data_IF_620117586742
#
_entry.id   IF_620117586742
#
_cell.length_a   1.000
_cell.length_b   1.000
_cell.length_c   1.000
_cell.angle_alpha   90.00
_cell.angle_beta   90.00
_cell.angle_gamma   90.00
#
_symmetry.space_group_name_H-M   'P 1'
#
loop_
_entity.id
_entity.type
_entity.pdbx_description
1 polymer ?
#
# COMPACT_ATOMS: atom_id res chain seq x y z
N UNK A 1 20.92 -79.79 -56.11
CA UNK A 1 22.33 -78.54 -55.80
C UNK A 1 22.26 -76.68 -56.08
N UNK A 2 20.85 -76.49 -54.92
CA UNK A 2 21.27 -75.86 -53.76
C UNK A 2 21.77 -74.16 -54.15
N UNK A 3 21.01 -73.47 -54.20
CA UNK A 3 21.19 -71.78 -54.31
C UNK A 3 21.63 -71.66 -52.72
N UNK A 4 22.51 -70.84 -52.87
CA UNK A 4 22.87 -70.11 -51.79
C UNK A 4 22.11 -69.07 -51.33
N UNK A 5 21.50 -68.61 -50.88
CA UNK A 5 21.62 -66.67 -50.30
C UNK A 5 21.93 -66.52 -48.79
N UNK A 6 22.40 -65.58 -48.38
CA UNK A 6 22.70 -64.91 -47.20
C UNK A 6 23.69 -63.96 -47.22
N UNK A 7 23.60 -62.91 -46.59
CA UNK A 7 22.98 -62.25 -46.30
C UNK A 7 23.33 -60.52 -46.58
N UNK A 8 22.19 -59.79 -46.55
CA UNK A 8 22.63 -58.71 -47.09
C UNK A 8 23.32 -57.81 -45.35
N UNK A 9 24.40 -57.04 -45.28
CA UNK A 9 24.64 -56.25 -44.34
C UNK A 9 24.00 -55.31 -44.06
N UNK A 10 23.39 -54.65 -43.46
CA UNK A 10 22.48 -53.55 -43.24
C UNK A 10 23.05 -53.17 -41.98
N UNK A 11 23.41 -52.27 -42.29
CA UNK A 11 23.54 -50.97 -41.18
C UNK A 11 23.76 -51.31 -39.82
N UNK A 12 25.14 -51.20 -39.27
CA UNK A 12 25.50 -50.97 -37.89
C UNK A 12 26.09 -50.10 -37.29
N UNK A 13 26.37 -48.33 -37.85
CA UNK A 13 26.71 -47.50 -37.41
C UNK A 13 26.07 -47.02 -35.98
N UNK A 14 26.05 -48.12 -34.59
CA UNK A 14 25.29 -47.31 -33.71
C UNK A 14 26.38 -46.47 -33.11
N UNK A 15 26.88 -45.45 -33.32
CA UNK A 15 27.74 -44.41 -33.08
C UNK A 15 26.99 -44.29 -30.95
N UNK A 16 28.14 -44.56 -30.24
CA UNK A 16 28.74 -44.90 -28.80
C UNK A 16 27.70 -43.13 -28.62
N UNK A 17 26.84 -42.88 -27.71
CA UNK A 17 26.15 -42.15 -27.66
C UNK A 17 27.52 -41.39 -26.11
N UNK A 18 27.50 -40.34 -26.52
CA UNK A 18 28.70 -39.60 -25.54
C UNK A 18 27.27 -39.39 -24.66
N UNK A 19 27.63 -40.01 -23.09
CA UNK A 19 26.45 -39.48 -22.13
C UNK A 19 27.71 -38.71 -20.87
N UNK A 20 28.01 -38.34 -21.23
CA UNK A 20 28.92 -36.87 -20.54
C UNK A 20 28.64 -35.36 -20.89
N UNK A 21 28.37 -34.89 -22.30
CA UNK A 21 27.20 -33.98 -21.75
C UNK A 21 26.21 -34.35 -21.43
N UNK A 22 25.53 -35.33 -21.38
CA UNK A 22 23.63 -35.48 -20.98
C UNK A 22 23.62 -35.60 -19.42
N UNK A 23 24.55 -35.83 -18.69
CA UNK A 23 24.70 -35.63 -17.82
C UNK A 23 25.47 -34.35 -16.75
N UNK A 24 25.59 -33.58 -17.85
CA UNK A 24 26.28 -32.39 -17.08
C UNK A 24 25.49 -31.18 -17.45
N UNK A 25 24.28 -31.58 -18.50
CA UNK A 25 23.31 -30.85 -18.92
C UNK A 25 22.16 -31.21 -17.55
N UNK A 26 22.03 -32.16 -17.07
CA UNK A 26 20.79 -32.67 -16.59
C UNK A 26 21.75 -32.02 -14.82
N UNK A 27 22.84 -32.26 -14.23
CA UNK A 27 23.20 -31.65 -13.38
C UNK A 27 23.30 -30.01 -12.61
N UNK A 28 23.27 -29.66 -14.10
CA UNK A 28 23.06 -28.12 -14.11
C UNK A 28 22.04 -27.52 -13.71
N UNK A 29 20.42 -28.44 -14.33
CA UNK A 29 19.45 -28.33 -14.04
C UNK A 29 19.05 -28.44 -12.84
N UNK A 30 19.66 -29.72 -12.13
CA UNK A 30 19.57 -29.90 -10.42
C UNK A 30 19.98 -28.63 -9.48
N UNK A 31 21.06 -28.29 -9.76
CA UNK A 31 21.78 -26.93 -9.39
C UNK A 31 20.54 -25.54 -9.22
N UNK A 32 19.85 -25.11 -10.63
CA UNK A 32 19.07 -24.32 -10.50
C UNK A 32 17.81 -24.06 -9.96
N UNK A 33 17.35 -25.71 -9.99
CA UNK A 33 16.13 -26.17 -8.74
C UNK A 33 16.51 -25.74 -7.60
N UNK A 34 17.60 -26.61 -6.98
CA UNK A 34 18.29 -26.32 -5.58
C UNK A 34 18.43 -24.43 -5.41
N UNK A 35 18.98 -23.71 -6.27
CA UNK A 35 19.38 -22.42 -6.02
C UNK A 35 17.77 -21.56 -5.88
N UNK A 36 16.93 -21.77 -6.61
CA UNK A 36 15.38 -21.33 -6.80
C UNK A 36 14.87 -20.97 -5.53
N UNK A 37 14.82 -22.50 -4.75
CA UNK A 37 13.70 -23.04 -3.95
C UNK A 37 14.24 -22.24 -2.48
N UNK A 38 15.13 -21.67 -2.57
CA UNK A 38 15.80 -20.83 -1.39
C UNK A 38 15.70 -19.31 -1.25
N UNK A 39 14.50 -18.90 -2.29
CA UNK A 39 13.94 -17.24 -2.04
C UNK A 39 13.07 -17.48 -1.50
N UNK A 40 13.20 -16.80 0.03
CA UNK A 40 12.52 -17.06 1.16
C UNK A 40 11.38 -15.74 0.84
N UNK A 41 10.40 -15.62 0.58
CA UNK A 41 9.42 -14.49 0.58
C UNK A 41 9.37 -14.23 2.19
N UNK A 42 10.05 -12.67 2.24
CA UNK A 42 9.72 -12.60 4.13
C UNK A 42 7.89 -12.00 4.24
N UNK A 43 7.16 -12.78 4.45
CA UNK A 43 5.90 -12.40 4.71
C UNK A 43 6.45 -11.28 5.94
N UNK A 44 6.03 -10.43 5.98
CA UNK A 44 5.68 -9.60 7.72
C UNK A 44 4.47 -9.62 8.22
N UNK A 45 4.17 -10.59 9.23
CA UNK A 45 3.14 -10.45 10.25
C UNK A 45 3.20 -9.28 10.70
N UNK A 46 1.62 -8.56 10.37
CA UNK A 46 1.36 -7.46 10.79
C UNK A 46 -0.08 -7.78 11.16
N UNK A 47 0.07 -7.16 12.78
CA UNK A 47 -1.27 -7.48 13.86
C UNK A 47 -1.58 -6.27 13.56
N UNK A 48 -3.12 -6.01 12.60
CA UNK A 48 -3.77 -4.91 12.51
C UNK A 48 -4.83 -4.92 13.28
N UNK A 49 -4.63 -3.31 14.08
CA UNK A 49 -5.75 -2.94 15.18
C UNK A 49 -7.21 -3.45 14.89
N UNK A 50 -8.19 -4.03 16.00
CA UNK A 50 -9.76 -4.15 15.60
C UNK A 50 -10.07 -2.43 15.70
N UNK A 51 -10.84 -1.95 14.13
CA UNK A 51 -11.34 -0.96 13.69
C UNK A 51 -13.20 -1.50 13.83
N UNK A 52 -13.43 -0.89 15.40
CA UNK A 52 -14.87 -0.11 15.50
C UNK A 52 -15.47 0.44 14.36
N UNK A 53 -16.55 0.31 13.50
CA UNK A 53 -17.18 1.51 12.38
C UNK A 53 -18.44 2.29 14.20
N UNK A 54 -17.34 3.41 14.42
CA UNK A 54 -18.39 4.35 15.16
C UNK A 54 -18.96 5.40 14.27
N UNK A 55 -19.85 5.57 14.53
CA UNK A 55 -20.59 6.65 13.20
C UNK A 55 -19.83 8.10 13.64
N UNK A 56 -19.12 8.29 12.80
CA UNK A 56 -18.41 9.49 12.72
C UNK A 56 -19.37 11.07 12.93
N UNK A 57 -19.50 11.59 14.41
CA UNK A 57 -19.68 12.91 15.05
C UNK A 57 -18.69 13.99 14.28
N UNK A 58 -19.20 14.33 13.22
CA UNK A 58 -18.29 15.74 12.54
C UNK A 58 -19.17 17.07 13.68
N UNK A 59 -18.74 17.31 14.43
CA UNK A 59 -18.43 19.09 14.98
C UNK A 59 -18.12 19.81 14.12
N UNK A 60 -18.62 21.06 14.31
CA UNK A 60 -18.34 22.06 13.16
C UNK A 60 -17.31 22.94 13.62
N UNK A 61 -16.89 22.73 15.03
CA UNK A 61 -14.92 22.72 14.93
C UNK A 61 -14.32 22.01 14.17
N UNK A 62 -14.80 20.63 13.80
CA UNK A 62 -13.54 19.53 13.27
C UNK A 62 -12.94 20.34 11.82
N UNK A 63 -11.99 19.87 11.44
CA UNK A 63 -11.22 20.15 9.94
C UNK A 63 -11.45 19.16 9.06
N UNK A 64 -12.08 19.61 8.07
CA UNK A 64 -12.57 18.35 7.06
C UNK A 64 -11.30 18.67 5.87
N UNK A 65 -10.67 17.53 5.78
CA UNK A 65 -9.60 17.72 4.64
C UNK A 65 -10.09 16.33 3.14
N UNK A 66 -9.73 16.61 2.25
CA UNK A 66 -9.75 15.69 1.04
C UNK A 66 -8.59 15.47 0.45
N UNK A 67 -8.34 14.33 0.26
CA UNK A 67 -6.53 14.01 -0.12
C UNK A 67 -6.71 13.41 -1.56
N UNK A 68 -6.50 13.87 -2.83
CA UNK A 68 -6.67 13.29 -3.87
C UNK A 68 -5.11 13.01 -4.62
N UNK A 69 -4.70 11.78 -5.45
CA UNK A 69 -3.68 12.22 -6.50
C UNK A 69 -3.94 12.23 -7.93
N UNK A 70 -3.79 13.41 -8.46
CA UNK A 70 -3.83 13.44 -10.32
C UNK A 70 -2.50 13.34 -10.40
N UNK A 71 -2.60 12.62 -11.46
CA UNK A 71 -1.48 12.63 -12.14
C UNK A 71 0.30 11.86 -11.45
N UNK A 72 0.19 11.67 -10.13
CA UNK A 72 1.11 11.00 -9.66
C UNK A 72 1.40 12.28 -8.47
N UNK A 73 0.96 12.96 -8.68
CA UNK A 73 0.88 14.47 -7.34
C UNK A 73 -0.23 14.54 -6.57
N UNK A 74 0.45 14.82 -5.12
CA UNK A 74 -0.52 14.75 -4.11
C UNK A 74 -1.14 15.70 -4.18
N UNK A 75 -2.47 16.13 -4.17
CA UNK A 75 -3.66 17.00 -3.96
C UNK A 75 -4.13 17.38 -2.68
N UNK A 76 -4.31 18.53 -2.15
CA UNK A 76 -5.29 18.53 -0.70
C UNK A 76 -6.03 19.63 -1.02
N UNK A 77 -7.22 19.14 -0.29
CA UNK A 77 -8.30 19.94 -0.05
C UNK A 77 -9.01 20.79 1.08
N UNK A 78 -9.24 21.58 1.62
CA UNK A 78 -9.55 21.95 2.60
C UNK A 78 -10.89 22.26 2.30
N UNK A 79 -11.96 21.28 2.90
CA UNK A 79 -13.35 21.97 1.91
C UNK A 79 -13.29 21.61 0.81
N UNK A 80 -13.84 22.98 -0.14
CA UNK A 80 -13.45 23.25 -1.65
C UNK A 80 -12.15 23.53 -2.16
N UNK A 81 -11.35 24.11 -1.36
CA UNK A 81 -10.43 24.77 -1.69
C UNK A 81 -9.21 23.94 -1.91
N UNK A 82 -8.46 23.81 -2.83
CA UNK A 82 -6.81 23.68 -2.68
C UNK A 82 -6.45 24.34 -2.32
N UNK A 83 -5.13 23.01 -1.30
CA UNK A 83 -4.21 23.96 -0.56
C UNK A 83 -3.01 23.68 -0.70
N UNK A 84 -1.80 24.41 -0.67
CA UNK A 84 -0.55 23.86 -0.85
C UNK A 84 -0.05 23.58 1.11
N UNK A 85 1.26 22.36 0.96
CA UNK A 85 1.53 21.93 2.25
C UNK A 85 1.85 23.33 3.48
N UNK A 86 2.99 24.55 2.50
CA UNK A 86 2.60 25.78 3.20
C UNK A 86 1.53 26.44 4.48
N UNK A 87 0.30 26.52 3.41
CA UNK A 87 -0.94 27.34 3.40
C UNK A 87 -1.77 26.29 4.36
N UNK A 88 -1.63 25.11 3.96
CA UNK A 88 -2.26 24.03 4.92
C UNK A 88 -1.90 23.86 6.72
N UNK A 89 -0.49 24.38 6.76
CA UNK A 89 0.44 24.14 8.34
C UNK A 89 -0.38 25.88 8.45
N UNK A 90 -0.13 26.89 7.99
CA UNK A 90 -1.25 28.25 8.61
C UNK A 90 -2.14 28.00 8.93
N UNK A 91 -3.07 27.67 7.64
CA UNK A 91 -4.94 27.61 8.42
C UNK A 91 -4.93 26.95 9.26
N UNK A 92 -4.33 25.54 9.17
CA UNK A 92 -4.39 24.95 10.20
C UNK A 92 -4.01 25.13 11.47
N UNK A 93 -2.99 26.12 11.85
CA UNK A 93 -2.57 26.88 13.07
C UNK A 93 -3.69 27.95 13.27
N UNK A 94 -4.25 28.82 12.20
CA UNK A 94 -5.10 29.82 12.77
C UNK A 94 -5.97 28.89 13.24
N UNK A 95 -6.68 28.14 12.29
CA UNK A 95 -8.15 28.07 12.84
C UNK A 95 -7.91 27.05 14.26
N UNK A 96 -6.91 26.25 14.55
CA UNK A 96 -7.23 25.95 16.19
C UNK A 96 -7.12 27.14 16.84
N UNK A 97 -6.11 28.30 16.78
CA UNK A 97 -5.71 29.21 17.89
C UNK A 97 -7.24 30.09 17.63
N UNK A 98 -8.26 29.94 16.74
CA UNK A 98 -9.00 30.97 16.86
C UNK A 98 -10.50 30.20 17.69
N UNK A 99 -10.32 28.38 17.33
CA UNK A 99 -10.94 27.53 18.34
C UNK A 99 -11.14 27.49 19.75
N UNK A 100 -9.25 27.05 20.16
CA UNK A 100 -8.93 27.67 21.23
C UNK A 100 -9.63 29.15 22.07
N UNK A 101 -9.43 30.38 20.89
CA UNK A 101 -9.60 31.60 21.88
C UNK A 101 -11.24 31.41 22.09
N UNK A 102 -11.65 31.05 20.92
CA UNK A 102 -13.20 30.70 21.32
C UNK A 102 -13.87 30.04 22.33
N UNK A 103 -13.00 29.14 22.90
CA UNK A 103 -13.60 28.20 24.15
C UNK A 103 -12.68 28.83 25.42
N UNK A 104 -11.91 30.04 25.36
CA UNK A 104 -11.75 30.74 26.41
C UNK A 104 -10.50 30.43 26.62
N UNK A 105 -9.79 30.10 25.46
CA UNK A 105 -8.11 29.55 25.92
C UNK A 105 -7.86 28.67 26.47
N UNK A 106 -6.26 28.61 26.62
CA UNK A 106 -5.88 27.08 26.73
C UNK A 106 -5.89 25.74 28.16
N UNK A 107 -6.24 27.16 28.87
CA UNK A 107 -6.89 26.88 30.39
C UNK A 107 -8.31 26.60 30.83
N UNK A 108 -8.95 26.98 29.67
CA UNK A 108 -10.77 26.56 29.52
C UNK A 108 -11.28 25.22 29.95
N UNK A 109 -11.62 25.03 31.37
CA UNK A 109 -12.26 23.89 32.26
C UNK A 109 -13.42 22.88 30.81
N UNK A 110 -12.62 21.94 30.52
CA UNK A 110 -13.70 21.64 29.25
C UNK A 110 -12.83 22.07 27.40
N UNK A 111 -12.29 22.46 27.33
CA UNK A 111 -11.44 22.29 25.72
C UNK A 111 -11.48 21.35 24.76
N UNK A 112 -12.54 21.12 24.48
CA UNK A 112 -12.27 20.36 23.38
C UNK A 112 -11.88 21.02 21.70
N UNK A 113 -10.75 20.40 22.01
CA UNK A 113 -9.50 19.83 21.28
C UNK A 113 -10.53 19.92 19.59
N UNK A 114 -9.67 20.44 18.45
CA UNK A 114 -10.98 20.26 17.14
C UNK A 114 -10.31 19.10 16.69
N UNK A 115 -10.59 18.11 16.19
CA UNK A 115 -10.20 16.84 15.01
C UNK A 115 -9.86 17.11 13.86
N UNK A 116 -9.19 16.98 13.32
CA UNK A 116 -8.91 16.88 11.79
C UNK A 116 -9.20 15.22 11.20
N UNK A 117 -10.36 15.99 10.49
CA UNK A 117 -11.16 14.62 9.70
C UNK A 117 -10.30 14.46 8.45
N UNK A 118 -9.35 13.39 7.41
CA UNK A 118 -9.27 13.09 6.72
C UNK A 118 -10.08 12.48 6.10
N UNK A 119 -10.47 12.69 4.61
CA UNK A 119 -11.16 12.09 3.37
C UNK A 119 -9.81 11.74 2.77
N UNK A 120 -9.65 10.05 2.19
CA UNK A 120 -8.69 9.88 1.46
C UNK A 120 -9.61 9.25 -0.08
N UNK A 121 -9.82 9.62 -1.03
CA UNK A 121 -9.45 8.98 -2.76
C UNK A 121 -8.83 7.48 -2.60
N UNK A 122 -9.57 6.78 -2.53
CA UNK A 122 -9.25 5.41 -3.37
C UNK A 122 -7.80 4.96 -4.19
N UNK A 123 -7.60 6.24 -4.73
CA UNK A 123 -6.82 5.76 -5.71
C UNK A 123 -5.84 6.68 -5.33
N UNK A 124 -5.56 7.36 -3.98
CA UNK A 124 -4.60 8.60 -3.36
C UNK A 124 -3.55 7.42 -2.77
N UNK A 125 -2.23 7.47 -3.51
CA UNK A 125 -1.40 6.95 -2.59
C UNK A 125 -0.85 7.45 -1.24
N UNK A 126 -0.50 6.26 -0.38
CA UNK A 126 -0.73 6.70 1.04
C UNK A 126 0.64 7.84 1.56
N UNK A 127 1.46 7.80 0.93
CA UNK A 127 2.39 8.66 1.07
C UNK A 127 1.86 10.64 1.24
N UNK A 128 0.77 10.41 0.24
CA UNK A 128 0.09 11.75 0.17
C UNK A 128 -0.86 12.20 1.66
N UNK A 129 -1.41 10.84 1.68
CA UNK A 129 -2.42 10.73 3.00
C UNK A 129 -1.38 11.23 4.43
N UNK A 130 -0.35 10.24 4.41
CA UNK A 130 0.49 10.38 5.23
C UNK A 130 1.00 12.10 5.66
N UNK A 131 1.79 12.83 4.29
CA UNK A 131 1.96 13.87 4.61
C UNK A 131 0.97 15.45 5.18
N UNK A 132 0.07 14.69 4.40
CA UNK A 132 -1.48 15.24 5.20
C UNK A 132 -1.65 15.58 6.52
N UNK A 133 -1.59 14.03 7.15
CA UNK A 133 -1.13 13.50 8.70
C UNK A 133 -0.16 14.60 8.91
N UNK A 134 0.87 14.31 8.69
CA UNK A 134 2.23 14.59 9.38
C UNK A 134 1.97 16.45 9.67
N UNK A 135 1.55 17.08 8.42
CA UNK A 135 1.01 18.33 8.47
C UNK A 135 0.17 19.09 9.65
N UNK A 136 -1.06 18.22 9.97
CA UNK A 136 -1.87 18.48 10.52
C UNK A 136 -1.78 18.02 12.37
N UNK A 137 -0.55 17.25 12.24
CA UNK A 137 0.18 17.18 13.69
C UNK A 137 0.95 18.18 14.09
N UNK A 138 1.96 18.56 12.77
CA UNK A 138 2.90 19.99 13.38
C UNK A 138 1.77 21.05 13.13
N UNK A 139 0.55 20.81 12.70
CA UNK A 139 -0.61 22.56 13.19
C UNK A 139 -0.95 22.26 14.58
N UNK A 140 -0.87 21.23 14.96
CA UNK A 140 -1.15 21.48 16.61
C UNK A 140 -2.69 20.41 16.82
N UNK A 141 -3.02 19.68 15.90
CA UNK A 141 -4.71 18.71 15.85
C UNK A 141 -3.95 17.82 16.54
N UNK A 142 -4.03 17.06 17.67
CA UNK A 142 -4.17 16.10 18.37
C UNK A 142 -4.15 14.97 18.16
N UNK A 143 -5.58 14.89 17.15
CA UNK A 143 -6.68 14.06 16.99
C UNK A 143 -6.85 13.78 15.28
N UNK A 144 -6.32 12.86 15.02
CA UNK A 144 -6.58 12.79 13.51
C UNK A 144 -7.74 11.72 13.07
N UNK A 145 -8.96 12.30 12.71
CA UNK A 145 -9.76 11.02 12.13
C UNK A 145 -10.16 10.77 10.80
N UNK A 146 -9.97 9.25 10.14
CA UNK A 146 -10.56 8.89 8.56
C UNK A 146 -11.75 9.15 8.91
N UNK A 147 -12.44 9.65 7.54
CA UNK A 147 -13.89 8.94 7.48
C UNK A 147 -13.78 8.32 5.61
N UNK A 148 -14.49 7.08 6.07
CA UNK A 148 -14.80 6.38 5.40
C UNK A 148 -16.21 6.06 4.84
N UNK A 149 -16.37 6.51 3.36
CA UNK A 149 -17.71 5.80 2.72
C UNK A 149 -17.78 4.44 2.39
N UNK A 150 -18.17 3.41 2.97
CA UNK A 150 -18.17 1.95 2.85
C UNK A 150 -19.03 2.01 1.40
N UNK A 151 -19.33 1.00 0.51
CA UNK A 151 -20.35 0.79 -0.64
C UNK A 151 -21.35 0.26 0.13
N UNK A 152 -22.87 1.02 -0.56
CA UNK A 152 -23.94 0.49 -0.06
C UNK A 152 -24.04 -1.12 0.28
N UNK A 153 -24.60 -1.84 1.32
CA UNK A 153 -24.41 -3.42 1.22
C UNK A 153 -23.32 -3.68 1.17
N UNK A 154 -21.99 -3.42 1.36
CA UNK A 154 -21.23 -3.95 0.86
C UNK A 154 -20.52 -4.77 2.46
N UNK A 155 -20.65 -5.94 2.59
CA UNK A 155 -19.64 -6.38 3.65
C UNK A 155 -17.90 -6.32 3.03
N UNK A 156 -17.20 -5.52 3.69
CA UNK A 156 -15.69 -5.19 3.99
C UNK A 156 -14.89 -6.03 3.09
N UNK A 157 -14.62 -6.73 2.27
CA UNK A 157 -14.27 -7.58 1.36
C UNK A 157 -12.22 -7.30 2.21
N UNK A 158 -11.94 -8.13 3.34
CA UNK A 158 -10.50 -7.86 3.20
C UNK A 158 -9.56 -8.32 2.79
#
# INVERSE_FOLDING_TARGET
MAMSVGGDSTESSISDINTTPLVDVMLVLLIIFLVTTTVAVQAVQLKLPDVRFDPTMTKPENVSLSVTSANGQCQVFWGLSPVTHEELLQRGVDKLKAEIARQGGANAAGLELPEAHIRGDVNAPYRCIGATIYTMQQAGFARVGFISEPPPGGTTER
#
